data_IF_675841817598
#
_entry.id   IF_675841817598
#
_cell.length_a   1.000
_cell.length_b   1.000
_cell.length_c   1.000
_cell.angle_alpha   90.00
_cell.angle_beta   90.00
_cell.angle_gamma   90.00
#
_symmetry.space_group_name_H-M   'P 1'
#
loop_
_entity.id
_entity.type
_entity.pdbx_description
1 polymer ?
#
# COMPACT_ATOMS: atom_id res chain seq x y z
N UNK A 1 -7.00 -21.86 10.53
CA UNK A 1 -7.56 -20.94 10.89
C UNK A 1 -8.20 -20.42 10.24
N UNK A 2 -9.02 -19.11 10.66
CA UNK A 2 -9.95 -18.13 10.33
C UNK A 2 -9.18 -16.93 9.90
N UNK A 3 -9.32 -16.85 8.98
CA UNK A 3 -8.16 -15.49 8.61
C UNK A 3 -9.38 -14.18 7.96
N UNK A 4 -9.02 -13.40 8.75
CA UNK A 4 -9.85 -11.89 8.60
C UNK A 4 -8.98 -10.85 8.23
N UNK A 5 -9.43 -10.66 6.73
CA UNK A 5 -8.42 -9.47 6.10
C UNK A 5 -9.46 -8.32 6.29
N UNK A 6 -8.66 -7.13 6.09
CA UNK A 6 -9.21 -5.69 6.38
C UNK A 6 -8.42 -4.93 5.35
N UNK A 7 -9.70 -4.26 4.81
CA UNK A 7 -8.86 -3.12 3.87
C UNK A 7 -9.69 -1.79 3.69
N UNK A 8 -9.68 -0.71 3.69
CA UNK A 8 -10.69 0.30 3.58
C UNK A 8 -11.17 0.31 1.82
N UNK A 9 -12.20 0.96 1.23
CA UNK A 9 -12.91 0.75 0.11
C UNK A 9 -11.73 1.30 -0.82
N UNK A 10 -10.99 1.08 -1.32
CA UNK A 10 -10.03 1.41 -2.79
C UNK A 10 -9.45 0.11 -3.16
N UNK A 11 -9.59 -0.48 -5.11
CA UNK A 11 -9.35 -1.24 -5.69
C UNK A 11 -7.59 -1.13 -5.37
N UNK A 12 -6.41 -0.37 -5.38
CA UNK A 12 -5.82 -0.28 -5.92
C UNK A 12 -4.49 -0.82 -4.25
N UNK A 13 -5.21 -0.63 -2.65
CA UNK A 13 -4.69 -1.35 -1.86
C UNK A 13 -5.48 -2.47 -1.61
N UNK A 14 -6.79 -2.91 -1.73
CA UNK A 14 -7.34 -4.27 -1.59
C UNK A 14 -6.57 -5.18 -2.76
N UNK A 15 -5.96 -4.95 -3.96
CA UNK A 15 -5.35 -5.50 -5.03
C UNK A 15 -4.11 -6.15 -4.35
N UNK A 16 -3.17 -5.92 -3.42
CA UNK A 16 -2.24 -6.07 -3.10
C UNK A 16 -2.61 -7.06 -2.22
N UNK A 17 -3.78 -7.44 -1.17
CA UNK A 17 -3.90 -8.54 -0.35
C UNK A 17 -4.28 -9.86 -0.92
N UNK A 18 -5.02 -9.56 -2.27
CA UNK A 18 -5.79 -10.79 -2.87
C UNK A 18 -4.46 -12.17 -3.46
N UNK A 19 -2.87 -11.70 -3.65
CA UNK A 19 -2.09 -13.07 -3.56
C UNK A 19 -2.16 -13.93 -2.23
N UNK A 20 -2.02 -13.27 -0.95
CA UNK A 20 -2.08 -13.74 0.09
C UNK A 20 -3.07 -14.67 0.28
N UNK A 21 -4.25 -13.64 0.10
CA UNK A 21 -5.57 -14.27 0.41
C UNK A 21 -5.92 -15.43 -0.12
N UNK A 22 -5.43 -15.53 -1.25
CA UNK A 22 -5.65 -16.75 -1.89
C UNK A 22 -4.76 -18.11 -1.36
N UNK A 23 -3.75 -17.62 -1.17
CA UNK A 23 -2.47 -18.44 -0.58
C UNK A 23 -3.01 -19.10 0.26
N UNK A 24 -3.81 -18.53 1.22
CA UNK A 24 -3.98 -18.94 2.45
C UNK A 24 -5.25 -19.71 2.27
N UNK A 25 -6.29 -19.17 1.49
CA UNK A 25 -7.18 -20.05 1.14
C UNK A 25 -7.25 -21.15 0.51
N UNK A 26 -6.06 -21.38 -0.30
CA UNK A 26 -5.51 -22.96 -1.28
C UNK A 26 -4.32 -23.68 0.20
N UNK A 27 -4.19 -23.11 1.13
CA UNK A 27 -3.74 -23.72 2.05
C UNK A 27 -4.89 -24.56 3.33
N UNK A 28 -6.27 -24.46 3.15
CA UNK A 28 -7.67 -24.50 3.51
C UNK A 28 -7.76 -24.06 4.87
N UNK A 29 -7.24 -22.48 5.21
CA UNK A 29 -8.05 -21.38 5.64
C UNK A 29 -9.25 -21.01 5.11
N UNK A 30 -10.04 -20.92 6.38
CA UNK A 30 -11.46 -19.91 6.23
C UNK A 30 -11.41 -18.16 5.84
N UNK A 31 -11.21 -18.26 4.61
CA UNK A 31 -10.67 -16.29 4.79
C UNK A 31 -12.18 -15.20 4.15
N UNK A 32 -11.99 -14.70 4.97
CA UNK A 32 -12.97 -13.06 4.56
C UNK A 32 -12.30 -11.93 4.70
N UNK A 33 -12.99 -11.03 3.68
CA UNK A 33 -12.40 -9.60 3.60
C UNK A 33 -13.78 -9.16 4.37
N UNK A 34 -12.79 -7.86 4.95
CA UNK A 34 -13.77 -6.79 5.28
C UNK A 34 -13.30 -5.58 4.80
N UNK A 35 -14.18 -4.77 4.33
CA UNK A 35 -14.25 -3.70 3.68
C UNK A 35 -15.39 -2.36 4.36
N UNK A 36 -15.79 -0.97 3.50
CA UNK A 36 -16.80 -0.77 3.56
C UNK A 36 -17.85 -1.19 2.03
N UNK A 37 -18.68 -0.96 2.13
CA UNK A 37 -19.91 -1.44 0.89
C UNK A 37 -19.08 -1.32 -0.28
N UNK A 38 -19.04 -0.12 -0.96
CA UNK A 38 -18.07 -0.07 -1.90
C UNK A 38 -17.70 -1.11 -2.63
N UNK A 39 -16.26 -1.67 -1.97
CA UNK A 39 -15.79 -2.39 -2.47
C UNK A 39 -16.55 -4.10 -2.57
N UNK A 40 -16.88 -4.39 -1.79
CA UNK A 40 -17.98 -5.68 -1.84
C UNK A 40 -17.71 -6.19 -3.92
N UNK A 41 -18.29 -5.58 -4.85
CA UNK A 41 -18.47 -6.24 -6.01
C UNK A 41 -16.82 -6.63 -6.52
N UNK A 42 -15.84 -5.42 -5.88
CA UNK A 42 -14.33 -5.86 -6.23
C UNK A 42 -14.00 -7.35 -5.57
N UNK A 43 -14.05 -7.10 -4.59
CA UNK A 43 -13.63 -8.05 -3.64
C UNK A 43 -14.63 -9.72 -3.76
N UNK A 44 -15.51 -9.79 -4.48
CA UNK A 44 -16.55 -11.02 -5.01
C UNK A 44 -15.97 -11.19 -6.66
N UNK A 45 -15.78 -10.22 -7.46
CA UNK A 45 -15.00 -10.14 -8.47
C UNK A 45 -13.40 -10.75 -8.27
N UNK A 46 -12.66 -11.08 -7.23
CA UNK A 46 -11.42 -11.78 -7.02
C UNK A 46 -11.81 -12.90 -7.00
N UNK A 47 -12.72 -13.38 -6.38
CA UNK A 47 -13.76 -14.91 -6.21
C UNK A 47 -13.47 -14.64 -4.37
N UNK A 48 -12.97 -14.09 -3.99
CA UNK A 48 -12.78 -14.11 -2.71
C UNK A 48 -14.28 -13.42 -1.82
N UNK A 49 -14.25 -13.85 -0.46
CA UNK A 49 -16.10 -14.06 -0.03
C UNK A 49 -15.63 -12.28 1.25
N UNK A 50 -16.57 -11.31 0.51
CA UNK A 50 -16.52 -10.02 1.03
C UNK A 50 -17.82 -9.85 2.39
N UNK A 51 -17.55 -9.32 3.21
CA UNK A 51 -18.13 -8.93 4.93
C UNK A 51 -18.37 -7.14 5.03
N UNK A 52 -19.44 -6.88 4.29
CA UNK A 52 -19.37 -5.53 4.54
C UNK A 52 -19.54 -5.10 5.88
N UNK A 53 -18.65 -3.67 5.95
CA UNK A 53 -18.47 -2.91 7.59
C UNK A 53 -18.97 -1.58 6.91
N UNK A 54 -19.37 -1.04 7.87
CA UNK A 54 -19.29 0.37 8.28
C UNK A 54 -20.91 0.84 6.83
N UNK A 55 -20.64 2.14 6.71
CA UNK A 55 -21.20 3.05 5.89
C UNK A 55 -20.75 3.89 4.96
N UNK A 56 -19.45 4.19 5.54
CA UNK A 56 -18.55 4.89 4.30
C UNK A 56 -18.92 3.82 2.30
N UNK A 57 -19.73 4.75 1.52
CA UNK A 57 -19.55 4.38 0.57
C UNK A 57 -17.83 4.24 -0.57
N UNK A 58 -17.50 5.39 -0.61
CA UNK A 58 -16.37 5.30 -1.14
C UNK A 58 -14.98 6.31 -0.64
N UNK A 59 -13.46 6.30 -0.97
CA UNK A 59 -12.90 7.28 -0.70
C UNK A 59 -13.13 8.68 -1.02
N UNK A 60 -13.81 8.44 -2.69
CA UNK A 60 -14.53 10.10 -3.09
C UNK A 60 -14.92 10.19 -2.29
N UNK A 61 -16.07 10.08 -1.57
CA UNK A 61 -17.51 10.68 -0.62
C UNK A 61 -16.58 10.83 0.32
N UNK A 62 -15.39 10.43 1.22
CA UNK A 62 -14.50 10.72 1.90
C UNK A 62 -13.73 11.87 1.65
N UNK A 63 -13.19 12.09 0.51
CA UNK A 63 -11.94 13.34 -0.24
C UNK A 63 -13.29 14.24 0.03
N UNK A 64 -14.63 14.21 -0.44
CA UNK A 64 -15.28 15.56 -0.78
C UNK A 64 -16.35 15.80 0.91
N UNK A 65 -16.28 14.88 1.62
CA UNK A 65 -16.76 15.17 3.05
C UNK A 65 -15.44 16.30 3.52
N UNK A 66 -14.54 15.91 3.46
CA UNK A 66 -12.94 16.27 4.19
C UNK A 66 -12.79 17.65 3.22
N UNK A 67 -13.14 17.54 2.19
CA UNK A 67 -12.86 19.20 1.49
C UNK A 67 -11.69 18.86 0.49
N UNK A 68 -10.97 17.69 -0.04
CA UNK A 68 -10.72 16.82 -1.17
C UNK A 68 -9.47 17.59 -1.84
N UNK A 69 -8.78 18.40 -0.92
CA UNK A 69 -7.53 19.30 -1.12
C UNK A 69 -6.28 18.30 -1.12
N UNK A 70 -5.86 18.02 -2.45
CA UNK A 70 -4.42 17.52 -2.13
C UNK A 70 -3.31 18.45 -1.63
N UNK A 71 -3.22 20.00 -1.11
CA UNK A 71 -2.45 20.99 -0.81
C UNK A 71 -1.44 20.39 0.12
N UNK A 72 -1.77 19.89 1.65
CA UNK A 72 -1.36 19.12 2.44
C UNK A 72 -0.73 18.33 2.55
N UNK A 73 -0.73 16.87 1.40
CA UNK A 73 0.53 16.42 0.49
C UNK A 73 1.46 16.88 -0.07
N UNK A 74 0.69 17.50 -1.12
CA UNK A 74 2.09 18.24 -1.98
C UNK A 74 2.98 19.44 -0.88
N UNK A 75 2.51 19.83 0.34
CA UNK A 75 3.34 20.58 1.31
C UNK A 75 4.45 19.56 2.25
N UNK A 76 4.32 18.25 2.13
CA UNK A 76 5.03 17.63 3.17
C UNK A 76 4.10 17.37 4.26
N UNK A 77 3.07 17.61 4.95
CA UNK A 77 2.19 16.89 6.07
C UNK A 77 2.12 15.89 5.56
N UNK A 78 2.45 14.72 5.25
CA UNK A 78 2.09 13.36 4.75
C UNK A 78 3.17 12.85 5.55
N UNK A 79 3.66 11.56 5.58
CA UNK A 79 4.70 10.58 6.51
C UNK A 79 5.79 10.56 5.07
N UNK A 80 5.62 10.74 3.69
CA UNK A 80 6.44 10.53 3.03
C UNK A 80 7.61 11.55 2.70
N UNK A 81 7.53 12.55 3.50
CA UNK A 81 8.50 13.75 3.41
C UNK A 81 9.61 12.85 2.67
N UNK A 82 10.16 13.99 1.54
CA UNK A 82 11.92 13.30 0.92
C UNK A 82 12.51 14.67 0.92
N UNK A 83 12.32 15.98 1.66
CA UNK A 83 12.35 17.18 1.17
C UNK A 83 13.95 17.34 1.62
N UNK A 84 14.20 16.42 3.22
CA UNK A 84 15.43 16.09 3.12
C UNK A 84 15.52 17.36 4.79
N UNK A 85 16.72 16.64 5.68
CA UNK A 85 17.04 17.58 6.83
C UNK A 85 16.03 16.75 8.10
N UNK A 86 16.47 17.17 9.41
CA UNK A 86 16.12 16.58 10.75
C UNK A 86 14.72 17.37 11.00
N UNK A 87 13.69 16.59 10.90
CA UNK A 87 12.12 17.16 11.15
C UNK A 87 12.34 17.65 12.38
N UNK A 88 11.61 18.69 12.62
CA UNK A 88 11.51 19.45 14.23
C UNK A 88 9.78 18.97 14.57
N UNK A 89 10.28 19.16 15.94
CA UNK A 89 8.92 18.43 16.55
C UNK A 89 7.82 18.94 16.30
N UNK A 90 7.42 20.50 15.74
CA UNK A 90 5.98 21.11 15.42
C UNK A 90 5.91 20.45 14.36
N UNK A 91 6.96 20.14 12.78
CA UNK A 91 6.38 19.44 11.73
C UNK A 91 6.10 18.04 11.89
N UNK A 92 6.62 17.00 12.74
CA UNK A 92 6.36 15.87 13.05
C UNK A 92 5.27 15.84 13.77
N UNK A 93 4.80 16.53 14.78
CA UNK A 93 3.41 16.60 15.53
C UNK A 93 2.30 16.73 14.60
N UNK A 94 2.77 17.71 13.38
CA UNK A 94 1.82 18.33 12.70
C UNK A 94 1.18 17.19 11.52
N UNK A 95 2.58 16.17 10.87
CA UNK A 95 2.12 15.35 10.47
C UNK A 95 0.84 14.22 10.99
N UNK A 96 1.77 13.89 12.31
CA UNK A 96 0.98 13.01 13.39
C UNK A 96 -0.56 13.44 13.16
N UNK A 97 -0.73 14.90 13.29
CA UNK A 97 -2.19 15.33 13.73
C UNK A 97 -2.85 15.29 12.19
N UNK A 98 -2.42 15.78 11.11
CA UNK A 98 -2.94 15.53 9.77
C UNK A 98 -3.24 14.20 9.46
N UNK A 99 -2.19 13.55 9.64
CA UNK A 99 -2.68 12.01 9.31
C UNK A 99 -3.93 11.32 10.13
N UNK A 100 -3.50 11.61 11.36
CA UNK A 100 -4.77 11.12 12.44
C UNK A 100 -6.21 11.58 11.62
N UNK A 101 -6.05 12.92 11.87
CA UNK A 101 -7.19 13.70 11.73
C UNK A 101 -8.49 13.57 10.05
N UNK A 102 -7.47 13.46 9.24
CA UNK A 102 -7.73 14.02 7.90
C UNK A 102 -7.77 12.31 7.27
N UNK A 103 -6.93 10.88 7.29
CA UNK A 103 -6.86 10.04 6.69
C UNK A 103 -7.60 8.95 7.58
N UNK A 104 -6.71 8.59 8.88
CA UNK A 104 -6.88 7.36 9.94
C UNK A 104 -8.70 7.19 10.41
N UNK A 105 -8.76 8.22 10.88
CA UNK A 105 -9.82 8.53 12.08
C UNK A 105 -11.18 8.23 11.22
N UNK A 106 -11.29 9.09 9.75
CA UNK A 106 -12.22 9.16 9.07
C UNK A 106 -12.65 8.07 8.01
N UNK A 107 -11.25 7.48 7.70
CA UNK A 107 -11.19 5.97 7.38
C UNK A 107 -11.82 4.95 7.75
N UNK A 108 -11.71 5.02 9.36
CA UNK A 108 -11.83 3.96 10.45
C UNK A 108 -12.97 4.49 11.42
N UNK A 109 -14.55 5.33 10.07
CA UNK A 109 -15.29 5.73 11.59
C UNK A 109 -15.96 4.99 12.58
N UNK A 110 -16.30 5.01 13.17
CA UNK A 110 -17.11 4.59 14.76
C UNK A 110 -18.16 3.14 13.91
N UNK A 111 -18.34 3.81 12.80
CA UNK A 111 -19.65 2.32 12.42
C UNK A 111 -18.74 1.57 11.66
N UNK A 112 -17.61 1.91 10.93
CA UNK A 112 -17.16 0.86 10.38
C UNK A 112 -16.26 -0.19 11.33
N UNK A 113 -15.57 0.67 12.59
CA UNK A 113 -14.84 -0.05 13.61
C UNK A 113 -15.90 -1.00 14.24
N UNK A 114 -17.50 -0.19 14.61
CA UNK A 114 -18.33 -0.94 15.61
C UNK A 114 -18.34 -2.16 14.93
N UNK A 115 -18.63 -2.11 13.46
CA UNK A 115 -19.25 -3.64 12.39
C UNK A 115 -17.67 -4.26 12.75
N UNK A 116 -16.96 -3.67 12.46
CA UNK A 116 -15.58 -4.89 13.01
C UNK A 116 -15.34 -5.54 14.20
N UNK A 117 -15.66 -4.76 14.88
CA UNK A 117 -15.64 -5.71 15.88
C UNK A 117 -16.96 -6.67 16.39
N UNK A 118 -18.15 -6.07 16.19
CA UNK A 118 -19.53 -6.90 16.19
C UNK A 118 -18.99 -8.09 15.49
N UNK A 119 -18.44 -8.14 14.01
CA UNK A 119 -18.09 -9.44 13.51
C UNK A 119 -16.33 -10.18 13.69
N UNK A 120 -15.86 -9.65 14.43
CA UNK A 120 -14.77 -10.33 14.92
C UNK A 120 -14.93 -10.90 16.19
N UNK A 121 -15.96 -10.16 17.43
CA UNK A 121 -16.33 -10.98 18.40
C UNK A 121 -17.68 -12.19 17.76
N UNK A 122 -18.26 -12.05 16.75
CA UNK A 122 -19.23 -13.46 16.40
C UNK A 122 -18.55 -13.84 15.59
N UNK A 123 -17.00 -14.29 14.88
CA UNK A 123 -16.81 -15.31 13.93
C UNK A 123 -15.38 -15.71 14.86
N UNK A 124 -14.66 -14.88 15.35
CA UNK A 124 -13.37 -14.96 16.22
C UNK A 124 -12.34 -15.71 15.34
N UNK A 125 -11.76 -14.59 14.41
CA UNK A 125 -10.55 -14.76 14.07
C UNK A 125 -9.25 -15.62 14.22
N UNK A 126 -8.48 -15.97 14.14
CA UNK A 126 -6.97 -16.63 14.16
C UNK A 126 -6.31 -15.56 14.22
N UNK A 127 -6.33 -14.77 13.08
CA UNK A 127 -5.48 -13.90 12.47
C UNK A 127 -6.16 -12.70 11.76
N UNK A 128 -5.60 -11.70 11.63
CA UNK A 128 -6.23 -10.70 11.46
C UNK A 128 -5.00 -9.63 10.13
N UNK A 129 -5.53 -9.69 8.77
CA UNK A 129 -4.40 -9.02 8.06
C UNK A 129 -5.06 -8.02 7.62
N UNK A 130 -4.32 -6.67 7.84
CA UNK A 130 -4.87 -5.29 7.52
C UNK A 130 -3.45 -4.42 6.58
N UNK A 131 -4.18 -3.77 6.29
CA UNK A 131 -3.38 -3.29 4.99
C UNK A 131 -3.33 -1.35 5.97
N UNK A 132 -2.41 -0.81 5.85
CA UNK A 132 -1.82 0.12 6.80
C UNK A 132 -2.50 1.58 6.80
N UNK A 133 -3.91 1.64 6.61
CA UNK A 133 -4.86 2.92 6.65
C UNK A 133 -5.90 1.96 7.63
N UNK A 134 -6.13 0.44 7.53
CA UNK A 134 -7.32 0.09 7.92
C UNK A 134 -7.26 -0.06 9.57
N UNK A 135 -7.16 0.48 10.32
CA UNK A 135 -7.18 0.20 12.02
C UNK A 135 -8.14 -0.53 12.49
N UNK A 136 -9.52 0.27 12.07
CA UNK A 136 -10.72 -1.06 12.24
C UNK A 136 -9.92 -2.74 12.36
N UNK A 137 -9.13 -2.93 11.72
CA UNK A 137 -8.37 -4.49 11.79
C UNK A 137 -8.00 -4.81 13.20
N UNK A 138 -6.61 -4.43 13.11
CA UNK A 138 -5.82 -4.47 14.56
C UNK A 138 -6.85 -3.80 15.73
N UNK A 139 -7.65 -2.64 15.69
CA UNK A 139 -8.27 -2.66 16.64
C UNK A 139 -9.49 -3.85 17.25
N UNK A 140 -10.37 -4.76 16.00
CA UNK A 140 -11.00 -5.62 16.50
C UNK A 140 -10.15 -6.78 16.87
N UNK A 141 -8.97 -6.98 16.01
CA UNK A 141 -8.38 -8.19 16.72
C UNK A 141 -7.88 -7.89 18.15
N UNK A 142 -7.09 -6.51 18.61
CA UNK A 142 -6.99 -6.69 19.92
C UNK A 142 -7.99 -6.53 21.03
N UNK A 143 -9.56 -6.26 20.71
CA UNK A 143 -10.82 -6.98 21.07
C UNK A 143 -11.09 -7.80 21.32
N UNK A 144 -10.80 -9.00 20.88
CA UNK A 144 -11.04 -10.44 20.75
C UNK A 144 -9.92 -11.51 20.92
N UNK A 145 -8.77 -10.60 21.02
CA UNK A 145 -7.51 -11.60 21.22
C UNK A 145 -6.69 -12.37 20.28
N UNK A 146 -6.93 -11.75 19.01
CA UNK A 146 -6.28 -12.13 18.07
C UNK A 146 -5.09 -12.27 17.65
N UNK A 147 -4.27 -12.54 16.81
CA UNK A 147 -3.36 -12.40 16.58
C UNK A 147 -3.43 -11.20 14.69
N UNK A 148 -2.78 -10.09 14.75
CA UNK A 148 -2.79 -9.22 13.32
C UNK A 148 -1.01 -8.96 13.05
N UNK A 149 -1.66 -9.09 11.52
CA UNK A 149 0.07 -8.44 10.78
C UNK A 149 -0.72 -7.34 10.13
N UNK A 150 0.51 -6.27 9.73
CA UNK A 150 0.48 -5.31 8.41
C UNK A 150 0.87 -5.94 7.67
N UNK A 151 0.13 -5.62 5.96
CA UNK A 151 0.69 -6.29 4.97
C UNK A 151 0.58 -4.96 4.11
N UNK A 152 1.89 -4.60 4.05
CA UNK A 152 2.47 -3.13 3.24
C UNK A 152 1.77 -3.24 1.57
N UNK A 153 2.06 -1.85 0.82
CA UNK A 153 1.85 -1.88 -0.31
C UNK A 153 2.95 -0.66 -0.78
N UNK A 154 3.62 -0.28 0.15
CA UNK A 154 4.80 0.85 -0.23
C UNK A 154 5.89 0.67 0.79
N UNK A 155 6.73 1.63 0.64
CA UNK A 155 7.72 1.76 1.73
C UNK A 155 6.77 2.15 3.07
N UNK A 156 7.33 1.21 4.16
CA UNK A 156 6.56 1.58 5.39
C UNK A 156 7.07 3.45 6.48
N UNK A 157 6.39 4.52 5.48
CA UNK A 157 6.50 5.52 5.54
C UNK A 157 6.13 5.84 7.55
N UNK A 158 4.63 4.96 7.28
CA UNK A 158 3.94 5.02 8.52
C UNK A 158 4.71 4.92 9.98
N UNK A 159 5.48 3.44 9.97
CA UNK A 159 6.14 3.34 11.12
C UNK A 159 7.65 4.20 11.30
N UNK A 160 7.91 4.62 10.04
CA UNK A 160 9.32 5.49 10.18
C UNK A 160 8.86 6.79 10.54
N UNK A 161 7.77 7.21 9.71
CA UNK A 161 7.57 8.76 10.62
C UNK A 161 6.99 9.10 12.33
N UNK A 162 6.48 7.45 12.55
CA UNK A 162 6.29 7.34 14.19
C UNK A 162 7.81 6.72 14.59
N UNK A 163 8.51 6.45 14.59
CA UNK A 163 10.10 6.39 15.07
C UNK A 163 10.43 7.96 15.49
N UNK A 164 10.58 8.62 14.31
CA UNK A 164 10.86 9.64 14.29
C UNK A 164 10.40 10.78 15.06
N UNK A 165 8.61 10.78 15.42
CA UNK A 165 7.87 11.52 16.10
C UNK A 165 8.04 11.24 17.57
N UNK A 166 8.14 10.39 17.83
CA UNK A 166 8.43 8.92 19.08
C UNK A 166 9.99 9.75 19.83
N UNK A 167 10.78 9.87 19.16
CA UNK A 167 12.83 10.12 19.09
C UNK A 167 12.30 11.83 19.86
N UNK A 168 11.23 12.22 18.85
CA UNK A 168 11.12 13.45 18.89
C UNK A 168 10.47 14.33 20.31
N UNK A 169 9.47 13.57 20.49
CA UNK A 169 8.59 13.48 21.67
C UNK A 169 9.31 13.41 23.00
N UNK A 170 10.25 11.87 23.06
CA UNK A 170 11.04 11.47 24.34
C UNK A 170 12.26 12.90 24.49
N UNK A 171 12.42 13.57 23.59
CA UNK A 171 13.35 14.91 23.93
C UNK A 171 12.35 15.72 24.70
N UNK A 172 10.96 16.20 24.94
CA UNK A 172 10.34 16.87 25.37
C UNK A 172 9.92 16.38 27.18
N UNK A 173 9.70 17.87 27.27
CA UNK A 173 8.93 17.57 29.30
C UNK A 173 8.00 16.89 28.69
N UNK A 174 7.73 15.79 29.73
CA UNK A 174 6.58 15.11 29.43
C UNK A 174 5.17 16.22 29.54
N UNK A 175 5.04 16.79 30.22
CA UNK A 175 3.90 17.69 30.11
C UNK A 175 3.26 18.58 28.96
N UNK A 176 4.63 18.70 28.05
CA UNK A 176 4.73 19.03 26.71
C UNK A 176 4.07 17.87 25.34
N UNK A 177 4.18 16.64 25.80
CA UNK A 177 4.21 15.35 24.45
C UNK A 177 2.68 15.53 24.44
N UNK A 178 2.59 15.73 23.34
CA UNK A 178 1.20 15.48 22.44
C UNK A 178 1.61 14.17 21.37
N UNK A 179 0.62 12.91 21.50
CA UNK A 179 0.16 12.26 20.65
C UNK A 179 -1.11 11.66 20.03
N UNK A 180 -1.48 12.92 19.17
CA UNK A 180 -2.95 12.07 18.51
C UNK A 180 -3.16 11.44 18.11
N UNK A 181 -2.51 10.48 17.37
CA UNK A 181 -2.64 9.10 17.08
C UNK A 181 -3.05 7.85 18.39
N UNK A 182 -1.90 8.19 19.46
CA UNK A 182 -2.33 7.30 20.56
C UNK A 182 -3.45 7.96 21.13
N UNK A 183 -3.54 8.78 21.51
CA UNK A 183 -5.03 9.46 21.78
C UNK A 183 -6.21 9.14 21.60
N UNK A 184 -6.39 9.09 19.76
CA UNK A 184 -7.54 8.16 18.81
C UNK A 184 -7.49 7.08 19.34
N UNK A 185 -6.53 6.25 19.25
CA UNK A 185 -6.38 4.79 19.29
C UNK A 185 -7.41 4.51 20.74
N UNK A 186 -6.73 4.81 21.93
CA UNK A 186 -6.89 4.83 23.45
C UNK A 186 -8.73 4.88 23.49
N UNK A 187 -9.11 6.12 23.26
CA UNK A 187 -10.51 6.89 23.45
C UNK A 187 -11.10 5.89 22.26
N UNK A 188 -10.77 5.31 21.04
CA UNK A 188 -11.59 4.10 20.16
C UNK A 188 -11.36 3.15 21.39
N UNK A 189 -10.66 2.42 21.52
CA UNK A 189 -10.62 1.07 22.22
C UNK A 189 -11.46 1.45 23.58
N UNK A 190 -11.37 2.30 24.46
CA UNK A 190 -12.01 2.77 26.10
C UNK A 190 -13.88 2.39 25.56
N UNK A 191 -13.95 2.35 24.83
CA UNK A 191 -15.42 2.03 24.35
C UNK A 191 -15.82 0.46 24.32
N UNK A 192 -14.67 -0.77 24.17
CA UNK A 192 -14.44 -1.85 23.95
C UNK A 192 -14.33 -2.66 25.25
N UNK A 193 -13.58 -1.88 25.67
CA UNK A 193 -13.10 -2.59 27.10
C UNK A 193 -12.01 -1.55 28.27
N UNK A 194 -11.18 -1.52 28.92
CA UNK A 194 -9.87 -1.02 29.75
C UNK A 194 -8.98 -0.43 28.28
N UNK A 195 -8.68 1.15 28.98
CA UNK A 195 -7.34 1.86 27.88
C UNK A 195 -6.32 1.21 28.05
N UNK A 196 -5.77 0.71 26.35
CA UNK A 196 -4.87 0.21 26.16
C UNK A 196 -3.84 1.06 26.77
N UNK A 197 -2.30 0.05 27.01
CA UNK A 197 -1.13 0.46 27.48
C UNK A 197 -0.47 0.94 26.28
N UNK A 198 0.89 1.37 26.63
CA UNK A 198 2.01 2.50 25.80
C UNK A 198 2.27 0.99 24.46
N UNK A 199 2.39 0.09 25.26
CA UNK A 199 3.04 -0.91 24.38
C UNK A 199 1.81 -1.45 23.11
N UNK A 200 0.51 -1.73 24.11
CA UNK A 200 -0.42 -2.09 22.91
C UNK A 200 -0.71 -1.20 22.22
N UNK A 201 -0.89 0.58 22.46
CA UNK A 201 -1.09 1.47 21.14
C UNK A 201 -0.15 1.46 20.03
N UNK A 202 1.41 0.85 20.24
CA UNK A 202 2.51 1.03 19.45
C UNK A 202 2.43 -0.57 18.49
N UNK A 203 1.57 -1.54 19.12
CA UNK A 203 1.75 -3.10 18.25
C UNK A 203 0.33 -2.79 17.10
N UNK A 204 -0.74 -1.51 18.03
CA UNK A 204 -1.65 -1.31 17.11
C UNK A 204 -0.94 -0.47 15.57
N UNK A 205 -0.17 0.66 16.05
CA UNK A 205 0.08 1.30 15.12
C UNK A 205 1.07 0.54 13.96
N UNK A 206 1.62 -0.22 14.36
CA UNK A 206 3.16 -1.19 13.80
C UNK A 206 2.59 -2.49 13.43
N UNK A 207 1.86 -3.43 14.29
CA UNK A 207 1.16 -5.05 13.84
C UNK A 207 2.30 -5.41 14.45
N UNK A 208 1.97 -6.69 14.69
CA UNK A 208 2.16 -7.51 15.65
C UNK A 208 3.69 -8.14 14.78
N UNK A 209 3.78 -8.17 13.54
CA UNK A 209 4.90 -8.45 12.41
C UNK A 209 3.61 -7.23 11.17
N UNK A 210 5.44 -6.93 10.51
CA UNK A 210 5.12 -5.80 9.39
C UNK A 210 5.08 -7.21 7.89
N UNK A 211 4.12 -7.82 7.36
CA UNK A 211 4.50 -8.49 6.06
C UNK A 211 4.76 -7.06 4.82
N UNK A 212 5.93 -7.09 3.95
CA UNK A 212 6.54 -6.20 2.92
C UNK A 212 6.56 -7.19 1.92
N UNK A 213 6.37 -6.78 0.86
CA UNK A 213 6.71 -7.41 -0.71
C UNK A 213 7.96 -6.24 -1.59
N UNK A 214 8.14 -5.66 -0.59
CA UNK A 214 9.45 -4.44 -1.46
C UNK A 214 10.46 -5.41 -1.13
N UNK A 215 11.51 -5.74 -2.28
CA UNK A 215 12.50 -5.32 -2.17
C UNK A 215 14.07 -5.04 -1.08
N UNK A 216 14.53 -5.80 -0.18
CA UNK A 216 15.42 -5.10 0.71
C UNK A 216 16.18 -3.77 0.85
N UNK A 217 16.77 -3.45 -0.50
CA UNK A 217 17.25 -2.49 -1.25
C UNK A 217 16.35 -0.92 -0.77
N UNK A 218 15.23 -0.96 -0.72
CA UNK A 218 13.94 -0.53 -0.89
C UNK A 218 13.18 -0.11 0.19
N UNK A 219 13.90 -0.76 0.92
CA UNK A 219 12.47 -0.42 2.47
C UNK A 219 13.34 0.39 3.22
N UNK A 220 12.65 1.08 4.02
CA UNK A 220 12.69 1.72 5.20
C UNK A 220 13.38 1.12 5.98
N UNK A 221 14.36 1.57 7.18
CA UNK A 221 14.43 0.93 8.64
C UNK A 221 13.54 1.14 9.28
N UNK A 222 12.55 0.13 9.58
CA UNK A 222 12.11 0.32 10.95
C UNK A 222 11.83 -0.63 11.95
N UNK A 223 11.21 -0.31 12.90
CA UNK A 223 11.33 -1.22 13.90
C UNK A 223 10.50 -2.25 14.52
N UNK A 224 10.66 -3.37 14.79
CA UNK A 224 9.91 -4.94 14.36
C UNK A 224 10.42 -6.01 13.91
N UNK A 225 9.33 -7.12 13.47
CA UNK A 225 9.92 -7.96 12.98
C UNK A 225 8.75 -7.61 11.33
N UNK A 226 10.02 -7.91 10.47
CA UNK A 226 9.05 -8.20 8.95
C UNK A 226 9.46 -9.44 8.49
N UNK A 227 8.43 -9.87 7.86
CA UNK A 227 8.24 -10.71 6.73
C UNK A 227 8.39 -10.53 5.44
N UNK A 228 9.32 -10.83 5.00
CA UNK A 228 9.57 -10.67 3.57
C UNK A 228 8.36 -11.56 2.63
N UNK A 229 8.01 -10.78 2.05
CA UNK A 229 6.99 -11.63 0.66
C UNK A 229 7.12 -11.35 -0.95
N UNK A 230 7.20 -12.27 -1.65
CA UNK A 230 7.28 -11.83 -2.93
C UNK A 230 6.14 -11.22 -3.46
N UNK A 231 6.40 -9.98 -3.95
CA UNK A 231 5.43 -9.28 -4.73
C UNK A 231 4.76 -10.66 -5.60
N UNK A 232 3.10 -10.90 -5.62
CA UNK A 232 2.29 -11.27 -7.32
C UNK A 232 1.39 -10.02 -7.45
N UNK A 233 1.84 -9.60 -8.87
CA UNK A 233 0.42 -8.49 -9.44
C UNK A 233 -0.79 -9.35 -9.59
N UNK A 234 -2.08 -8.38 -8.99
CA UNK A 234 -2.85 -8.39 -9.10
C UNK A 234 -4.00 -7.26 -9.15
N UNK A 235 -4.39 -6.79 -10.61
CA UNK A 235 -4.98 -5.89 -10.83
C UNK A 235 -6.46 -5.86 -11.63
N UNK A 236 -7.49 -6.58 -10.75
CA UNK A 236 -8.55 -7.23 -11.26
C UNK A 236 -8.66 -7.77 -12.68
N UNK A 237 -9.67 -8.40 -12.85
CA UNK A 237 -10.25 -9.16 -14.33
C UNK A 237 -9.56 -8.16 -15.18
N UNK A 238 -9.07 -8.89 -16.14
CA UNK A 238 -8.34 -8.27 -17.08
C UNK A 238 -8.24 -9.42 -18.27
N UNK A 239 -7.93 -8.86 -19.63
CA UNK A 239 -7.50 -9.60 -21.11
C UNK A 239 -6.60 -8.98 -21.68
N UNK A 240 -5.78 -9.70 -21.82
CA UNK A 240 -4.32 -9.75 -22.39
C UNK A 240 -5.04 -9.27 -24.35
N UNK A 241 -4.82 -8.07 -24.90
CA UNK A 241 -5.10 -7.50 -26.59
C UNK A 241 -4.23 -8.59 -26.89
N UNK A 242 -4.53 -9.03 -28.28
CA UNK A 242 -4.21 -9.52 -29.21
C UNK A 242 -2.90 -8.86 -30.06
N UNK A 243 -3.12 -8.08 -29.99
CA UNK A 243 -1.32 -7.33 -30.46
C UNK A 243 -0.44 -7.44 -29.90
N UNK A 244 -0.74 -8.29 -28.33
CA UNK A 244 0.60 -8.04 -27.16
C UNK A 244 1.17 -9.49 -27.12
N UNK A 245 0.32 -10.80 -28.10
CA UNK A 245 1.24 -11.49 -28.35
C UNK A 245 2.50 -11.81 -29.15
N UNK A 246 2.71 -10.72 -29.32
CA UNK A 246 3.75 -10.55 -30.36
C UNK A 246 4.89 -9.72 -30.07
N UNK A 247 6.16 -9.87 -29.93
CA UNK A 247 7.34 -9.56 -29.36
C UNK A 247 7.70 -8.24 -30.04
N UNK A 248 8.03 -7.20 -29.43
CA UNK A 248 8.01 -6.12 -30.44
C UNK A 248 9.15 -5.86 -30.93
N UNK A 249 8.71 -5.15 -32.30
CA UNK A 249 10.40 -5.17 -33.10
C UNK A 249 11.37 -3.96 -33.02
N UNK A 250 10.82 -3.33 -31.78
CA UNK A 250 11.74 -2.16 -31.26
C UNK A 250 11.99 -2.09 -29.87
N UNK A 251 12.82 -1.37 -29.19
CA UNK A 251 12.39 -1.32 -27.57
C UNK A 251 10.57 -0.79 -27.33
N UNK A 252 10.00 -1.06 -26.08
CA UNK A 252 8.97 -0.72 -26.00
C UNK A 252 9.04 -0.07 -24.66
N UNK A 253 8.16 1.02 -24.60
CA UNK A 253 7.99 1.94 -23.66
C UNK A 253 6.33 1.94 -23.03
N UNK A 254 6.20 2.32 -21.57
CA UNK A 254 5.06 2.21 -20.97
C UNK A 254 4.90 3.53 -20.47
N UNK A 255 4.02 3.65 -20.82
CA UNK A 255 3.81 5.34 -20.06
C UNK A 255 2.15 5.41 -19.46
N UNK A 256 2.45 4.91 -18.09
CA UNK A 256 0.86 5.00 -17.21
C UNK A 256 1.04 6.12 -15.96
N UNK A 257 0.04 6.93 -15.84
CA UNK A 257 -0.39 7.76 -14.88
C UNK A 257 -1.08 7.34 -13.76
N UNK A 258 -1.66 5.85 -14.09
CA UNK A 258 -2.92 4.77 -13.02
C UNK A 258 -3.97 5.28 -12.74
N UNK A 259 -4.74 5.10 -11.91
CA UNK A 259 -6.18 5.52 -12.01
C UNK A 259 -6.28 6.13 -10.87
N UNK A 260 -5.87 5.80 -9.68
CA UNK A 260 -5.84 6.26 -8.67
C UNK A 260 -6.23 8.00 -8.30
N UNK A 261 -4.90 8.44 -8.59
CA UNK A 261 -5.02 9.63 -8.58
C UNK A 261 -6.44 10.49 -9.32
N UNK A 262 -7.09 9.79 -10.25
CA UNK A 262 -8.18 10.30 -11.15
C UNK A 262 -9.00 9.92 -10.34
N UNK A 263 -9.32 8.70 -9.82
CA UNK A 263 -10.28 8.63 -8.71
C UNK A 263 -10.62 9.36 -7.34
N UNK A 264 -9.33 9.66 -6.99
CA UNK A 264 -9.83 10.11 -5.41
C UNK A 264 -9.88 11.93 -5.91
N UNK A 265 -8.89 12.54 -6.82
CA UNK A 265 -9.14 14.02 -6.91
C UNK A 265 -9.71 14.32 -8.04
N UNK A 266 -10.19 13.55 -8.86
CA UNK A 266 -10.87 14.18 -10.18
C UNK A 266 -10.16 14.54 -11.33
N UNK A 267 -8.51 14.79 -11.47
CA UNK A 267 -8.00 15.11 -12.31
C UNK A 267 -6.77 14.33 -12.06
N UNK A 268 -6.36 14.17 -13.26
CA UNK A 268 -4.67 14.37 -13.89
C UNK A 268 -3.66 14.80 -13.03
N UNK A 269 -2.49 14.49 -12.29
CA UNK A 269 -1.73 15.16 -12.05
C UNK A 269 -0.71 16.18 -13.03
N UNK A 270 -0.29 15.57 -14.54
CA UNK A 270 0.25 16.08 -15.40
C UNK A 270 -0.25 16.58 -16.53
N UNK A 271 -0.30 17.39 -17.15
CA UNK A 271 -0.76 17.48 -18.96
C UNK A 271 -0.08 16.18 -19.54
N UNK A 272 -0.71 15.27 -19.63
CA UNK A 272 -0.13 14.30 -20.82
C UNK A 272 -0.29 14.22 -21.87
N UNK A 273 -1.26 15.06 -22.76
CA UNK A 273 -0.92 14.71 -24.31
C UNK A 273 0.50 15.79 -24.35
N UNK A 274 1.08 16.93 -24.39
CA UNK A 274 2.00 17.35 -24.59
C UNK A 274 3.57 16.46 -24.19
N UNK A 275 3.10 16.20 -23.34
CA UNK A 275 4.23 15.28 -22.61
C UNK A 275 4.50 13.49 -23.81
N UNK A 276 3.45 13.37 -24.38
CA UNK A 276 3.44 12.25 -25.53
C UNK A 276 4.16 12.50 -26.62
N UNK A 277 3.34 13.89 -26.95
CA UNK A 277 4.07 14.71 -28.53
C UNK A 277 6.04 14.47 -28.20
N UNK A 278 6.50 14.65 -27.28
CA UNK A 278 7.93 14.99 -27.24
C UNK A 278 8.36 13.42 -27.51
N UNK A 279 7.75 12.78 -27.26
CA UNK A 279 8.28 10.96 -27.12
C UNK A 279 8.33 10.18 -28.24
N UNK A 280 7.31 11.26 -29.70
CA UNK A 280 7.18 10.68 -31.12
C UNK A 280 8.13 10.53 -31.74
N UNK A 281 9.42 11.14 -31.72
CA UNK A 281 10.68 11.33 -31.96
C UNK A 281 11.52 10.03 -31.93
N UNK A 282 10.94 9.13 -30.58
CA UNK A 282 11.80 8.15 -29.95
C UNK A 282 12.23 7.33 -31.23
N UNK A 283 13.14 6.61 -31.03
CA UNK A 283 12.76 4.91 -32.10
C UNK A 283 12.72 3.97 -30.87
N UNK A 284 11.35 3.99 -30.53
CA UNK A 284 10.59 3.11 -29.79
C UNK A 284 9.43 3.00 -29.97
N UNK A 285 8.71 1.72 -29.18
CA UNK A 285 7.25 2.30 -29.41
C UNK A 285 6.85 2.34 -28.20
N UNK A 286 5.90 3.40 -28.30
CA UNK A 286 5.04 3.70 -26.74
C UNK A 286 3.79 3.42 -26.78
N UNK A 287 4.00 3.02 -25.52
CA UNK A 287 2.49 2.33 -25.08
C UNK A 287 2.00 3.23 -23.94
N UNK A 288 1.01 3.84 -24.49
CA UNK A 288 -0.09 5.40 -23.04
C UNK A 288 -1.21 4.40 -22.88
N UNK A 289 -1.21 4.02 -21.48
CA UNK A 289 -2.41 4.22 -20.79
C UNK A 289 -2.93 5.08 -20.52
N UNK A 290 -4.46 5.69 -21.42
CA UNK A 290 -5.08 6.87 -21.57
C UNK A 290 -6.23 6.42 -21.20
N UNK A 291 -7.11 6.97 -20.77
CA UNK A 291 -8.64 7.17 -21.20
C UNK A 291 -8.93 8.07 -21.88
N UNK A 292 -9.72 7.69 -22.96
CA UNK A 292 -10.56 8.45 -23.91
C UNK A 292 -10.81 10.15 -23.25
N UNK A 293 -11.10 10.36 -22.32
CA UNK A 293 -11.34 11.94 -21.80
C UNK A 293 -9.56 12.37 -21.97
N UNK A 294 -8.97 11.80 -21.84
CA UNK A 294 -7.23 12.18 -21.91
C UNK A 294 -6.81 12.71 -22.74
N UNK A 295 -7.09 12.50 -23.92
CA UNK A 295 -6.56 12.83 -25.59
C UNK A 295 -7.93 13.60 -26.05
N UNK A 296 -7.41 14.87 -26.74
CA UNK A 296 -8.45 15.47 -27.42
C UNK A 296 -8.50 15.59 -29.08
N UNK A 297 -7.33 14.41 -29.56
CA UNK A 297 -7.81 13.66 -31.00
C UNK A 297 -6.86 12.40 -30.64
N UNK A 298 -7.29 11.28 -30.48
CA UNK A 298 -6.52 9.95 -30.79
C UNK A 298 -5.62 10.02 -32.24
N UNK A 299 -6.36 10.23 -33.09
CA UNK A 299 -5.65 10.71 -34.58
C UNK A 299 -4.52 11.45 -34.82
N UNK A 300 -4.14 12.20 -34.14
CA UNK A 300 -3.36 13.45 -33.45
C UNK A 300 -1.63 12.81 -33.11
N UNK A 301 -2.08 11.91 -32.52
CA UNK A 301 -0.64 11.08 -31.96
C UNK A 301 0.42 10.74 -32.91
N UNK A 302 1.79 10.94 -32.39
CA UNK A 302 2.73 9.94 -33.24
C UNK A 302 2.67 8.52 -33.72
N UNK A 303 2.90 8.53 -35.08
CA UNK A 303 2.70 7.10 -35.85
C UNK A 303 3.72 6.08 -34.65
N UNK A 304 4.35 6.38 -33.49
CA UNK A 304 5.02 5.18 -32.47
C UNK A 304 4.39 5.21 -31.03
N UNK A 305 3.33 5.53 -30.91
CA UNK A 305 2.31 5.92 -30.03
C UNK A 305 1.41 5.15 -30.22
N UNK A 306 0.98 4.29 -29.19
CA UNK A 306 -0.26 3.55 -29.03
C UNK A 306 -0.81 3.52 -27.74
N UNK A 307 -2.05 4.33 -28.22
CA UNK A 307 -2.82 4.77 -26.90
C UNK A 307 -3.61 3.38 -26.93
N UNK A 308 -3.85 3.24 -25.40
CA UNK A 308 -4.95 2.35 -25.30
C UNK A 308 -5.82 1.99 -23.30
N UNK A 309 -7.07 2.23 -23.32
CA UNK A 309 -7.59 2.67 -22.37
C UNK A 309 -7.26 1.56 -21.37
N UNK A 310 -6.89 0.24 -21.33
CA UNK A 310 -6.42 -0.46 -20.42
C UNK A 310 -5.70 -1.59 -20.92
N UNK A 311 -4.56 -2.23 -20.03
CA UNK A 311 -4.03 -3.65 -20.44
C UNK A 311 -2.94 -3.74 -18.58
N UNK A 312 -2.93 -5.09 -18.97
CA UNK A 312 -2.76 -5.75 -18.01
C UNK A 312 -1.09 -5.64 -17.60
N UNK A 313 -0.31 -5.03 -16.72
CA UNK A 313 0.29 -4.28 -16.12
C UNK A 313 1.96 -5.51 -16.36
N UNK A 314 1.27 -6.38 -15.83
CA UNK A 314 1.96 -7.86 -15.66
C UNK A 314 2.04 -9.01 -16.62
N UNK A 315 1.44 -8.11 -17.96
CA UNK A 315 1.38 -9.08 -19.35
C UNK A 315 2.12 -8.02 -20.40
N UNK A 316 2.09 -6.60 -20.03
CA UNK A 316 2.58 -5.40 -21.07
C UNK A 316 4.25 -5.56 -20.41
N UNK A 317 4.43 -4.56 -19.25
CA UNK A 317 5.89 -4.54 -18.49
C UNK A 317 6.79 -5.82 -18.89
N UNK A 318 6.51 -6.99 -19.16
CA UNK A 318 7.91 -8.34 -19.19
C UNK A 318 8.31 -7.65 -21.00
N UNK A 319 7.35 -7.41 -21.77
CA UNK A 319 7.62 -6.64 -23.14
C UNK A 319 8.34 -5.44 -22.98
N UNK A 320 8.56 -4.63 -22.00
CA UNK A 320 8.66 -3.07 -22.84
C UNK A 320 10.16 -3.27 -21.72
N UNK A 321 11.04 -2.29 -22.23
CA UNK A 321 12.61 -1.59 -22.04
C UNK A 321 12.82 -0.81 -20.92
N UNK A 322 11.65 0.16 -20.67
CA UNK A 322 11.54 1.01 -19.63
C UNK A 322 9.41 1.50 -19.66
N UNK A 323 9.41 2.11 -17.96
CA UNK A 323 8.02 2.18 -17.91
C UNK A 323 8.36 4.01 -17.18
N UNK A 324 7.27 4.84 -17.86
CA UNK A 324 7.02 6.10 -17.11
C UNK A 324 5.83 5.87 -16.44
N UNK A 325 5.98 6.31 -15.15
CA UNK A 325 4.51 6.25 -14.15
C UNK A 325 5.14 7.09 -13.03
N UNK A 326 3.52 7.33 -12.01
CA UNK A 326 3.25 8.32 -10.95
C UNK A 326 3.81 7.76 -10.04
N UNK A 327 4.53 6.89 -10.07
CA UNK A 327 5.06 6.33 -8.81
C UNK A 327 3.88 5.15 -7.90
N UNK A 328 2.58 5.01 -8.53
CA UNK A 328 1.43 3.94 -8.04
C UNK A 328 2.78 2.80 -7.49
N UNK A 329 1.78 1.72 -6.28
CA UNK A 329 3.07 0.84 -5.60
C UNK A 329 2.51 -0.50 -6.58
N UNK A 330 1.25 -0.78 -7.27
CA UNK A 330 1.23 -1.71 -8.41
C UNK A 330 1.79 -1.88 -9.48
N UNK A 331 2.23 -0.38 -9.91
CA UNK A 331 3.10 -0.46 -11.32
C UNK A 331 4.35 -0.90 -10.89
N UNK A 332 5.11 0.23 -9.84
CA UNK A 332 6.18 -0.11 -9.86
C UNK A 332 6.72 -1.50 -8.99
N UNK A 333 5.95 -2.00 -8.56
CA UNK A 333 6.31 -3.57 -8.34
C UNK A 333 6.44 -4.48 -9.14
N UNK A 334 5.45 -4.30 -10.02
CA UNK A 334 5.19 -4.80 -10.98
C UNK A 334 6.68 -5.11 -11.92
N UNK A 335 6.86 -3.59 -12.64
CA UNK A 335 7.99 -2.98 -12.93
C UNK A 335 9.49 -3.88 -12.09
N UNK A 336 9.45 -3.78 -11.23
CA UNK A 336 10.66 -3.95 -10.10
C UNK A 336 10.69 -5.95 -10.40
N UNK A 337 9.62 -6.72 -10.60
CA UNK A 337 9.45 -7.49 -10.65
C UNK A 337 9.25 -8.28 -11.80
N UNK A 338 9.43 -7.45 -13.39
CA UNK A 338 10.41 -7.68 -14.09
C UNK A 338 11.70 -7.26 -14.54
N UNK A 339 11.93 -6.56 -13.50
CA UNK A 339 13.52 -5.72 -14.39
C UNK A 339 13.48 -4.47 -15.02
N UNK A 340 12.41 -3.72 -15.11
CA UNK A 340 12.31 -2.95 -16.43
C UNK A 340 12.46 -1.50 -15.52
N UNK A 341 13.69 -0.83 -16.03
CA UNK A 341 14.18 0.36 -15.29
C UNK A 341 12.45 1.56 -15.54
N UNK A 342 12.69 2.49 -14.57
CA UNK A 342 11.23 3.15 -14.21
C UNK A 342 12.12 4.45 -13.88
N UNK A 343 10.98 5.03 -14.87
CA UNK A 343 11.16 6.78 -14.72
C UNK A 343 9.77 7.17 -13.54
N UNK A 344 10.28 7.54 -12.58
CA UNK A 344 9.02 7.74 -11.62
C UNK A 344 8.99 9.71 -11.43
N UNK A 345 7.52 9.77 -11.99
CA UNK A 345 6.94 11.44 -11.89
C UNK A 345 6.20 11.88 -11.08
N UNK A 346 5.67 10.57 -10.05
CA UNK A 346 4.68 10.94 -9.28
C UNK A 346 5.33 12.51 -8.26
N UNK A 347 4.30 13.24 -7.56
CA UNK A 347 4.07 13.93 -6.22
C UNK A 347 3.72 13.88 -5.21
N UNK A 348 2.54 13.18 -5.29
CA UNK A 348 1.38 12.54 -3.97
C UNK A 348 1.88 11.45 -3.11
N UNK A 349 1.97 11.27 -2.12
CA UNK A 349 2.63 10.09 -0.78
C UNK A 349 3.73 9.80 -1.22
N UNK A 350 3.87 8.50 -0.93
CA UNK A 350 4.83 7.63 -0.76
C UNK A 350 5.75 7.85 -2.39
N UNK A 351 5.23 8.47 -4.02
CA UNK A 351 5.68 8.11 -4.82
C UNK A 351 7.28 9.06 -5.02
N UNK A 352 7.63 10.20 -4.77
CA UNK A 352 8.62 10.94 -4.60
C UNK A 352 10.13 10.20 -3.74
N UNK A 353 9.34 9.59 -2.34
CA UNK A 353 10.47 8.50 -1.68
C UNK A 353 11.22 7.65 -2.60
N UNK A 354 10.06 6.66 -3.46
CA UNK A 354 9.71 6.03 -4.11
C UNK A 354 10.60 6.05 -5.32
N UNK A 355 10.47 7.37 -6.25
CA UNK A 355 11.51 7.82 -7.01
C UNK A 355 13.17 7.77 -6.53
N UNK A 356 12.64 8.37 -5.63
CA UNK A 356 14.32 8.43 -4.56
C UNK A 356 15.10 6.78 -4.30
N UNK A 357 14.21 6.44 -3.81
CA UNK A 357 14.83 4.87 -3.30
C UNK A 357 15.50 4.09 -4.92
N UNK A 358 14.36 4.46 -6.03
CA UNK A 358 14.87 3.68 -7.23
C UNK A 358 16.06 4.14 -7.67
N UNK A 359 16.52 5.78 -7.54
CA UNK A 359 17.35 6.42 -8.23
C UNK A 359 18.80 5.98 -7.54
N UNK A 360 18.64 6.31 -6.10
CA UNK A 360 19.38 5.49 -4.90
C UNK A 360 20.19 4.14 -5.80
N UNK A 361 19.30 3.26 -5.58
CA UNK A 361 19.66 1.80 -6.37
C UNK A 361 20.09 2.03 -7.56
N UNK A 362 20.04 3.21 -8.50
CA UNK A 362 20.13 2.85 -10.04
C UNK A 362 19.15 2.31 -10.39
N UNK A 363 18.74 1.97 -10.43
CA UNK A 363 16.96 1.07 -11.07
C UNK A 363 16.24 1.89 -11.43
N UNK A 364 16.27 3.23 -11.53
CA UNK A 364 14.90 4.47 -11.67
C UNK A 364 16.10 5.48 -12.20
N UNK A 365 14.96 6.33 -12.35
CA UNK A 365 15.45 8.01 -12.51
C UNK A 365 13.94 8.55 -11.95
N UNK A 366 14.30 9.46 -11.17
CA UNK A 366 13.62 10.18 -10.17
C UNK A 366 13.59 11.67 -11.27
N UNK A 367 12.18 12.03 -11.53
CA UNK A 367 11.88 12.77 -12.83
C UNK A 367 10.67 13.49 -12.19
N UNK A 368 10.77 14.39 -10.66
CA UNK A 368 9.54 15.30 -10.09
C UNK A 368 8.77 15.83 -11.05
N UNK A 369 7.48 16.24 -10.81
CA UNK A 369 6.61 17.10 -11.74
C UNK A 369 6.97 18.45 -11.86
N UNK A 370 7.76 19.17 -11.09
CA UNK A 370 8.73 20.36 -11.08
C UNK A 370 9.80 20.43 -12.19
N UNK A 371 10.55 19.50 -12.56
CA UNK A 371 11.36 19.48 -13.56
C UNK A 371 10.71 18.56 -14.83
N UNK A 372 9.46 18.11 -14.61
CA UNK A 372 8.62 17.54 -16.08
C UNK A 372 8.19 18.84 -17.16
N UNK A 373 9.33 18.15 -18.10
CA UNK A 373 8.48 19.11 -19.21
C UNK A 373 8.84 17.79 -20.11
N UNK A 374 8.39 18.47 -22.10
CA UNK A 374 9.15 17.74 -23.08
C UNK A 374 10.36 17.11 -23.36
N UNK A 375 11.25 17.90 -22.86
CA UNK A 375 12.71 17.78 -22.97
C UNK A 375 13.51 16.86 -21.83
N UNK A 376 13.14 16.86 -20.48
CA UNK A 376 13.35 16.23 -19.69
C UNK A 376 12.66 14.92 -19.56
N UNK A 377 11.81 15.00 -19.62
CA UNK A 377 11.03 13.59 -20.24
C UNK A 377 11.45 12.42 -20.97
N UNK A 378 11.92 13.56 -22.63
CA UNK A 378 12.80 12.73 -23.43
C UNK A 378 14.12 12.14 -23.15
N UNK A 379 14.59 13.15 -22.23
CA UNK A 379 15.88 12.43 -22.11
C UNK A 379 15.90 11.75 -20.78
N UNK A 380 15.33 11.55 -20.42
CA UNK A 380 15.19 10.10 -18.89
C UNK A 380 15.12 8.91 -19.99
N UNK A 381 13.53 9.16 -20.83
CA UNK A 381 13.11 7.87 -21.49
C UNK A 381 14.83 7.40 -22.38
N UNK A 382 15.34 8.17 -23.20
CA UNK A 382 16.36 7.89 -23.80
C UNK A 382 17.49 7.15 -22.86
N UNK A 383 17.78 8.09 -21.76
CA UNK A 383 18.69 7.34 -20.74
C UNK A 383 18.63 6.16 -20.79
N UNK A 384 17.00 5.98 -20.11
CA UNK A 384 16.69 4.70 -19.49
C UNK A 384 16.77 3.47 -20.38
N UNK A 385 16.40 4.03 -21.85
CA UNK A 385 16.92 2.76 -23.09
C UNK A 385 18.04 2.57 -23.36
N UNK A 386 19.22 4.08 -23.47
CA UNK A 386 20.23 3.41 -23.65
C UNK A 386 21.91 3.12 -22.65
N UNK A 387 21.13 3.76 -21.25
CA UNK A 387 22.08 3.37 -20.17
C UNK A 387 22.28 1.95 -19.73
N UNK A 388 23.44 1.14 -20.51
CA UNK A 388 22.88 -0.10 -19.51
C UNK A 388 23.57 -0.28 -18.10
N UNK A 389 23.67 0.58 -17.13
CA UNK A 389 23.61 0.26 -15.92
C UNK A 389 22.52 0.19 -15.27
N UNK A 390 21.33 1.36 -15.62
CA UNK A 390 19.69 1.13 -15.36
C UNK A 390 19.23 -0.16 -15.31
N UNK A 391 18.92 -0.86 -16.76
CA UNK A 391 18.77 -2.10 -16.92
C UNK A 391 19.31 -2.96 -15.48
N UNK A 392 20.62 -2.84 -15.67
CA UNK A 392 21.66 -4.06 -14.94
C UNK A 392 20.74 -3.81 -13.13
N UNK A 393 20.86 -2.55 -13.20
CA UNK A 393 20.38 -2.45 -11.05
C UNK A 393 18.95 -2.42 -11.68
N UNK A 394 17.83 -2.59 -12.47
CA UNK A 394 16.38 -2.95 -12.13
C UNK A 394 16.22 -4.50 -12.41
N UNK A 395 17.77 -5.35 -13.06
CA UNK A 395 17.16 -7.03 -12.89
C UNK A 395 17.95 -7.20 -11.20
N UNK A 396 19.23 -6.68 -10.72
CA UNK A 396 18.92 -6.87 -9.68
C UNK A 396 18.36 -6.72 -8.30
N UNK A 397 17.55 -5.71 -8.33
CA UNK A 397 16.27 -5.40 -7.98
C UNK A 397 15.05 -6.65 -7.84
N UNK A 398 14.91 -6.66 -9.21
CA UNK A 398 14.45 -8.34 -9.85
C UNK A 398 14.43 -9.87 -8.81
N UNK A 399 15.95 -9.81 -9.09
CA UNK A 399 16.84 -10.69 -8.44
C UNK A 399 15.91 -10.91 -6.41
N UNK A 400 16.65 -9.74 -6.16
CA UNK A 400 15.92 -9.57 -4.92
C UNK A 400 14.42 -9.50 -4.74
N UNK A 401 13.66 -9.63 -5.09
CA UNK A 401 11.90 -9.70 -5.12
C UNK A 401 11.44 -11.09 -5.45
N UNK A 402 12.36 -12.17 -6.59
CA UNK A 402 12.28 -13.19 -6.36
C UNK A 402 13.07 -14.23 -5.81
N UNK A 403 13.76 -13.94 -5.02
CA UNK A 403 14.57 -14.38 -3.85
C UNK A 403 13.43 -14.55 -2.61
N UNK A 404 12.44 -13.70 -2.39
CA UNK A 404 11.87 -13.61 -1.35
C UNK A 404 10.39 -14.48 -1.62
N UNK A 405 10.01 -15.17 -0.33
CA UNK A 405 9.18 -16.39 0.34
C UNK A 405 8.12 -16.07 -0.87
N UNK A 406 7.39 -16.52 -2.26
CA UNK A 406 6.16 -16.62 -2.41
C UNK A 406 5.08 -16.35 -1.67
N UNK A 407 4.02 -16.13 -1.56
CA UNK A 407 2.77 -16.22 -0.71
C UNK A 407 1.98 -17.51 0.00
N UNK A 408 2.30 -18.67 -0.74
CA UNK A 408 1.97 -19.77 -0.15
C UNK A 408 3.09 -20.49 0.66
N UNK A 409 4.56 -19.82 0.24
CA UNK A 409 5.57 -20.28 1.07
C UNK A 409 5.84 -19.07 2.59
N UNK A 410 5.01 -18.10 2.55
CA UNK A 410 4.37 -17.71 3.76
C UNK A 410 3.73 -18.20 4.85
N UNK A 411 2.97 -18.48 4.41
CA UNK A 411 1.65 -19.21 5.10
C UNK A 411 2.15 -19.88 6.02
N UNK A 412 3.06 -21.23 6.21
CA UNK A 412 3.74 -21.71 7.13
C UNK A 412 3.90 -21.52 8.13
N UNK A 413 4.63 -19.56 8.09
CA UNK A 413 5.20 -18.68 9.33
C UNK A 413 4.30 -18.07 9.86
N UNK A 414 3.02 -17.59 8.99
CA UNK A 414 1.58 -17.04 9.24
C UNK A 414 1.08 -18.16 10.34
N UNK A 415 0.83 -19.13 10.14
CA UNK A 415 0.56 -20.33 11.33
C UNK A 415 1.01 -20.61 12.69
N UNK A 416 2.38 -20.50 12.15
CA UNK A 416 3.41 -21.10 14.03
C UNK A 416 3.29 -19.79 14.19
N UNK A 417 2.97 -18.22 13.74
CA UNK A 417 2.95 -16.95 14.65
C UNK A 417 1.78 -16.95 15.13
N UNK A 418 0.57 -17.26 14.51
CA UNK A 418 -1.09 -17.07 15.25
C UNK A 418 -0.86 -18.18 16.18
N UNK A 419 -0.28 -19.50 16.25
CA UNK A 419 -0.14 -20.46 17.11
C UNK A 419 0.58 -20.03 18.31
N UNK A 420 1.53 -19.31 18.15
CA UNK A 420 2.77 -19.01 19.32
C UNK A 420 1.08 -18.01 20.28
N UNK A 421 1.13 -16.99 19.23
CA UNK A 421 0.12 -16.07 19.93
C UNK A 421 -1.04 -16.43 20.98
N UNK A 422 -1.89 -17.71 20.64
CA UNK A 422 -2.84 -17.82 21.02
C UNK A 422 -2.06 -18.99 21.82
N UNK A 423 -1.39 -19.38 22.05
CA UNK A 423 -0.89 -20.28 23.36
C UNK A 423 -0.41 -19.33 24.33
N UNK A 424 0.59 -18.38 23.82
CA UNK A 424 0.76 -17.00 25.12
C UNK A 424 -0.38 -16.44 25.68
N UNK A 425 -1.53 -16.03 24.99
CA UNK A 425 -2.79 -15.83 25.90
C UNK A 425 -3.85 -16.45 26.47
N UNK A 426 -3.39 -17.90 26.10
CA UNK A 426 -4.01 -18.60 27.03
C UNK A 426 -3.14 -19.28 28.38
N UNK A 427 -2.17 -18.95 27.97
CA UNK A 427 -1.06 -19.03 29.69
C UNK A 427 -0.74 -18.01 30.50
N UNK A 428 -1.77 -17.06 29.85
CA UNK A 428 -1.78 -15.32 30.17
C UNK A 428 -2.70 -15.15 31.43
N UNK A 429 -3.90 -16.14 30.63
CA UNK A 429 -5.07 -16.26 31.48
C UNK A 429 -5.17 -17.00 32.88
N UNK A 430 -5.57 -16.39 33.94
CA UNK A 430 -5.41 -16.96 35.34
C UNK A 430 -6.35 -18.16 35.21
N UNK A 431 -5.89 -19.55 35.34
CA UNK A 431 -6.32 -20.85 35.56
C UNK A 431 -8.17 -20.44 36.93
N UNK A 432 -8.93 -20.12 36.24
CA UNK A 432 -10.25 -20.80 36.81
C UNK A 432 -9.61 -21.70 38.35
N UNK A 433 -10.19 -21.33 39.69
CA UNK A 433 -10.21 -22.24 40.44
C UNK A 433 -11.17 -23.27 40.37
N UNK A 434 -10.38 -24.93 40.42
CA UNK A 434 -10.86 -25.95 40.44
C UNK A 434 -11.77 -25.87 40.92
N UNK A 435 -13.48 -25.98 41.25
CA UNK A 435 -14.25 -26.25 41.85
C UNK A 435 -13.88 -27.28 42.67
N UNK A 436 -13.76 -26.99 44.13
CA UNK A 436 -13.53 -27.82 45.36
C UNK A 436 -13.99 -29.48 45.07
N UNK A 437 -13.58 -30.49 45.24
CA UNK A 437 -13.58 -31.23 45.45
C UNK A 437 -13.96 -31.20 47.45
N UNK A 438 -15.43 -31.49 47.72
CA UNK A 438 -16.11 -31.34 48.54
C UNK A 438 -15.50 -32.31 49.50
N UNK A 439 -14.71 -32.48 50.26
CA UNK A 439 -14.38 -33.50 51.79
C UNK A 439 -15.60 -34.26 52.15
N UNK A 440 -15.80 -35.27 52.23
CA UNK A 440 -16.56 -36.01 53.01
C UNK A 440 -16.25 -36.20 53.89
N UNK A 441 -17.56 -35.06 55.49
CA UNK A 441 -17.40 -35.65 56.39
C UNK A 441 -19.13 -35.64 56.97
#
# INVERSE_FOLDING_TARGET
MRVLITCFAHNTHYYNLVPLAWALRAAGHEVRVASQPALTEVINGSGLTAVPVGDLDSIVELMTRIGGDPTPYQQGLDFAETRGGPLGWEHALGQQTMMTAMSFAPLNGDTTIDDMVALARAWQPDLVLWEPFTYAGPIAAHVVGAAHARLLWGPDVITHARRQFLELSAARPEELREDPMAEWLTWTLERFGPAPDAAAVEELIGGMWTIDPAPGALRLPVPGEVLPVRYVPYNGPSVIPGWLHAPPDRPRVCVTLGVSARETYGRDAVPFEELLHALGDIDAEIVATLDASQLQDRDALPANIRAVDFVPMDALLPTCSAVVHHGGAGTGYTATLHGVPQIIVGSLWDAPLKALLHAEQGAGIDLPPAKLDATTLREAVVRALTDPSIAAAARRLREEVLAAPSPAALVPTLERLAARHRAAARSASPTAPRPGQGDPT
#
